data_IF_037193102660
#
_entry.id   IF_037193102660
#
_cell.length_a   1.000
_cell.length_b   1.000
_cell.length_c   1.000
_cell.angle_alpha   90.00
_cell.angle_beta   90.00
_cell.angle_gamma   90.00
#
_symmetry.space_group_name_H-M   'P 1'
#
loop_
_entity.id
_entity.type
_entity.pdbx_description
1 polymer ?
#
# COMPACT_ATOMS: atom_id res chain seq x y z
N UNK A 1 -12.15 1.37 1.05
CA UNK A 1 -10.68 1.60 0.58
C UNK A 1 -10.23 0.24 1.47
N UNK A 2 -9.26 -0.47 1.55
CA UNK A 2 -8.33 -1.55 2.55
C UNK A 2 -7.06 -1.74 1.68
N UNK A 3 -6.36 -1.37 2.48
CA UNK A 3 -4.66 -1.31 2.27
C UNK A 3 -4.14 -2.46 2.08
N UNK A 4 -2.84 -3.03 1.29
CA UNK A 4 -1.98 -4.40 1.68
C UNK A 4 -0.79 -3.94 1.94
N UNK A 5 -0.11 -3.40 3.42
CA UNK A 5 0.95 -2.71 3.79
C UNK A 5 2.33 -3.80 3.22
N UNK A 6 3.17 -3.88 2.32
CA UNK A 6 4.47 -4.43 1.96
C UNK A 6 4.97 -5.25 3.47
N UNK A 7 6.35 -5.91 3.45
CA UNK A 7 6.86 -6.75 3.71
C UNK A 7 8.50 -5.77 4.88
N UNK A 8 8.50 -4.27 4.38
CA UNK A 8 9.39 -3.19 4.65
C UNK A 8 8.55 -2.50 5.57
N UNK A 9 7.31 -2.78 5.79
CA UNK A 9 6.30 -2.04 6.74
C UNK A 9 6.13 -2.26 7.74
N UNK A 10 5.60 -2.00 9.17
CA UNK A 10 5.32 -3.00 10.16
C UNK A 10 3.79 -3.34 10.41
N UNK A 11 3.60 -4.84 10.36
CA UNK A 11 2.16 -5.21 10.46
C UNK A 11 1.65 -4.52 11.70
N UNK A 12 2.24 -3.51 12.60
CA UNK A 12 1.28 -2.55 13.26
C UNK A 12 0.38 -1.51 12.77
N UNK A 13 1.07 -1.46 11.63
CA UNK A 13 -0.28 -0.07 10.70
C UNK A 13 -1.51 -1.01 10.60
N UNK A 14 -1.34 -2.21 10.45
CA UNK A 14 -3.18 -2.70 10.50
C UNK A 14 -3.92 -2.26 11.17
N UNK A 15 -3.48 -2.67 12.23
CA UNK A 15 -4.29 -1.95 13.74
C UNK A 15 -4.62 -1.00 14.06
N UNK A 16 -3.42 0.09 13.73
CA UNK A 16 -3.27 1.56 13.95
C UNK A 16 -3.98 2.08 12.80
N UNK A 17 -4.18 1.63 12.25
CA UNK A 17 -5.12 2.42 10.74
C UNK A 17 -6.33 1.82 10.54
N UNK A 18 -6.75 0.73 11.52
CA UNK A 18 -8.08 0.42 11.18
C UNK A 18 -9.43 1.37 11.33
N UNK A 19 -9.07 2.06 12.16
CA UNK A 19 -10.10 3.27 12.23
C UNK A 19 -10.14 4.19 10.84
N UNK A 20 -9.52 4.18 10.02
CA UNK A 20 -9.43 4.98 8.90
C UNK A 20 -9.57 3.88 7.43
N UNK A 21 -8.83 2.81 7.59
CA UNK A 21 -8.37 1.96 6.66
C UNK A 21 -8.92 0.60 7.00
N UNK A 22 -10.54 0.17 7.21
CA UNK A 22 -11.25 -0.82 7.66
C UNK A 22 -10.10 -2.05 6.69
N UNK A 23 -10.10 -3.39 7.32
CA UNK A 23 -9.73 -4.46 6.45
C UNK A 23 -8.67 -4.56 5.75
N UNK A 24 -7.42 -3.70 6.12
CA UNK A 24 -6.38 -3.93 5.27
C UNK A 24 -5.49 -4.77 6.33
N UNK A 25 -4.75 -5.31 5.41
CA UNK A 25 -4.19 -6.43 6.18
C UNK A 25 -2.77 -6.12 5.85
N UNK A 26 -1.85 -6.96 6.04
CA UNK A 26 0.20 -7.32 5.71
C UNK A 26 0.32 -8.28 5.19
N UNK A 27 1.10 -8.24 3.94
CA UNK A 27 1.75 -9.58 2.84
C UNK A 27 2.17 -10.83 3.82
N UNK A 28 2.49 -10.20 5.20
CA UNK A 28 2.81 -11.70 5.96
C UNK A 28 1.56 -12.48 6.30
N UNK A 29 -0.07 -12.08 6.62
CA UNK A 29 -1.09 -12.27 7.12
C UNK A 29 -0.70 -13.20 5.80
N UNK A 30 -1.06 -12.60 4.56
CA UNK A 30 -1.85 -13.84 3.46
C UNK A 30 -0.68 -15.06 2.81
N UNK A 31 0.57 -15.10 4.03
CA UNK A 31 1.58 -15.81 3.43
C UNK A 31 2.85 -15.39 2.33
N UNK A 32 2.72 -14.40 2.30
CA UNK A 32 3.23 -13.33 1.32
C UNK A 32 4.81 -12.72 1.97
N UNK A 33 5.42 -13.24 2.77
CA UNK A 33 6.45 -12.68 3.28
C UNK A 33 7.71 -12.64 2.44
N UNK A 34 7.95 -14.43 1.82
CA UNK A 34 8.58 -13.98 0.45
C UNK A 34 8.51 -14.20 -0.71
N UNK A 35 7.01 -13.83 -0.86
CA UNK A 35 6.58 -13.75 -2.17
C UNK A 35 7.12 -12.94 -3.04
N UNK A 36 7.24 -12.56 -4.13
CA UNK A 36 7.92 -11.87 -5.26
C UNK A 36 6.45 -10.68 -5.38
N UNK A 37 7.19 -9.88 -5.99
CA UNK A 37 6.26 -8.32 -6.18
C UNK A 37 4.87 -8.91 -6.86
N UNK A 38 5.00 -9.41 -7.95
CA UNK A 38 4.00 -10.37 -8.84
C UNK A 38 2.83 -10.67 -8.12
N UNK A 39 3.27 -11.75 -7.05
CA UNK A 39 2.95 -12.41 -6.44
C UNK A 39 1.85 -11.64 -4.87
N UNK A 40 2.32 -10.91 -4.44
CA UNK A 40 1.98 -10.00 -3.96
C UNK A 40 0.93 -8.52 -4.88
N UNK A 41 1.39 -7.89 -6.29
CA UNK A 41 0.14 -7.72 -6.73
C UNK A 41 -1.11 -8.82 -7.05
N UNK A 42 -0.73 -9.51 -7.51
CA UNK A 42 -2.16 -11.07 -7.52
C UNK A 42 -2.78 -10.66 -6.63
N UNK A 43 -2.14 -10.85 -5.43
CA UNK A 43 -3.14 -11.17 -4.45
C UNK A 43 -3.88 -9.72 -3.72
N UNK A 44 -3.13 -8.31 -4.16
CA UNK A 44 -3.90 -7.09 -3.79
C UNK A 44 -5.05 -6.64 -5.29
N UNK A 45 -4.47 -7.57 -6.31
CA UNK A 45 -5.82 -7.43 -7.42
C UNK A 45 -6.68 -7.91 -7.09
N UNK A 46 -6.90 -9.81 -6.68
CA UNK A 46 -7.47 -10.44 -6.55
C UNK A 46 -8.72 -10.15 -5.30
N UNK A 47 -8.29 -9.34 -4.31
CA UNK A 47 -8.59 -9.26 -2.83
C UNK A 47 -9.17 -7.53 -3.09
N UNK A 48 -8.82 -6.83 -3.69
CA UNK A 48 -9.07 -5.34 -4.17
C UNK A 48 -8.56 -4.68 -3.47
N UNK A 49 -6.86 -4.40 -2.79
CA UNK A 49 -6.37 -3.90 -1.78
C UNK A 49 -5.63 -2.35 -3.08
N UNK A 50 -5.65 -1.98 -2.09
CA UNK A 50 -4.23 -1.04 -2.54
C UNK A 50 -3.00 -1.10 -2.21
N UNK A 51 -2.37 -1.39 -2.51
CA UNK A 51 -0.23 -1.55 -2.07
C UNK A 51 0.15 -0.26 -1.31
N UNK A 52 0.47 -0.49 -0.17
CA UNK A 52 1.31 0.60 0.06
C UNK A 52 2.89 0.11 0.99
N UNK A 53 3.99 0.82 -0.09
CA UNK A 53 5.22 0.57 -0.35
C UNK A 53 6.03 1.85 0.14
N UNK A 54 7.14 1.19 0.48
CA UNK A 54 8.88 1.97 0.18
C UNK A 54 9.18 1.60 -0.90
N UNK A 55 9.06 0.72 -1.75
CA UNK A 55 9.92 -0.02 -2.67
C UNK A 55 9.64 0.75 -4.12
N UNK A 56 10.51 0.92 -4.55
CA UNK A 56 10.54 1.66 -6.67
C UNK A 56 10.04 0.22 -6.79
N UNK A 57 10.24 -1.03 -6.49
CA UNK A 57 9.97 -2.44 -7.50
C UNK A 57 8.50 -2.44 -8.04
N UNK A 58 7.56 -2.22 -6.98
CA UNK A 58 6.34 -2.22 -7.43
C UNK A 58 5.84 -1.14 -8.56
N UNK A 59 6.45 -0.22 -8.62
CA UNK A 59 6.05 1.21 -9.91
C UNK A 59 6.35 0.05 -10.98
N UNK A 60 7.38 -0.96 -10.98
CA UNK A 60 7.91 -1.71 -12.71
C UNK A 60 6.18 -1.67 -13.20
N UNK A 61 5.77 -3.08 -12.06
CA UNK A 61 5.19 -4.02 -12.30
C UNK A 61 3.78 -3.31 -12.62
N UNK A 62 3.40 -2.01 -11.90
CA UNK A 62 2.10 -0.89 -12.39
C UNK A 62 2.19 -0.71 -13.61
N UNK A 63 3.56 0.31 -13.93
CA UNK A 63 3.51 0.35 -15.25
C UNK A 63 3.83 -0.41 -16.19
N UNK A 64 4.05 -1.65 -15.90
CA UNK A 64 3.76 -2.77 -17.02
C UNK A 64 2.30 -3.75 -16.56
N UNK A 65 1.66 -3.05 -16.04
CA UNK A 65 0.10 -3.62 -16.43
C UNK A 65 -0.93 -2.77 -16.08
N UNK A 66 -0.52 -1.59 -15.72
CA UNK A 66 -1.57 -1.04 -14.94
C UNK A 66 -2.35 -1.18 -13.64
N UNK A 67 -3.56 -0.35 -13.36
CA UNK A 67 -4.43 -0.30 -12.30
C UNK A 67 -5.41 -1.34 -12.64
N UNK A 68 -5.91 -2.48 -11.55
CA UNK A 68 -5.96 -2.70 -10.47
C UNK A 68 -4.60 -3.38 -10.20
N UNK A 69 -4.04 -3.31 -9.28
CA UNK A 69 -4.06 -2.64 -7.64
C UNK A 69 -3.50 -1.44 -8.08
N UNK A 70 -3.70 -0.41 -7.20
CA UNK A 70 -3.72 0.98 -7.25
C UNK A 70 -2.14 0.76 -5.77
N UNK A 71 -1.45 1.58 -6.42
CA UNK A 71 0.11 2.01 -5.38
C UNK A 71 0.03 2.74 -4.93
N UNK A 72 0.11 3.22 -3.11
CA UNK A 72 0.69 4.04 -2.47
C UNK A 72 1.82 3.92 -2.01
N UNK A 73 3.04 4.71 -2.99
CA UNK A 73 4.46 5.13 -2.68
C UNK A 73 5.13 5.72 -1.52
N UNK A 74 5.51 5.57 -0.22
CA UNK A 74 5.75 6.21 0.97
C UNK A 74 6.89 6.44 0.71
N UNK A 75 7.60 7.65 0.30
CA UNK A 75 9.16 8.26 0.15
C UNK A 75 9.87 8.85 1.31
N UNK A 76 9.94 7.80 2.46
CA UNK A 76 10.68 8.51 3.14
C UNK A 76 11.72 7.22 3.87
N UNK A 77 12.78 7.95 4.11
CA UNK A 77 14.13 7.06 4.52
C UNK A 77 13.32 5.75 5.97
N UNK A 78 14.32 6.30 6.45
CA UNK A 78 14.32 5.19 8.03
C UNK A 78 13.81 5.97 8.56
N UNK A 79 12.58 5.16 9.40
CA UNK A 79 11.42 6.37 10.04
C UNK A 79 11.03 5.28 11.16
N UNK A 80 9.99 5.95 12.19
CA UNK A 80 9.71 5.03 12.78
C UNK A 80 8.35 4.84 12.30
N UNK A 81 7.34 3.77 12.97
CA UNK A 81 6.36 3.23 12.44
C UNK A 81 5.24 4.35 12.83
N UNK A 82 5.27 4.94 13.63
CA UNK A 82 4.81 6.43 14.09
C UNK A 82 4.38 7.32 13.07
N UNK A 83 5.59 7.49 12.46
CA UNK A 83 5.89 8.36 11.58
C UNK A 83 5.58 7.84 9.99
N UNK A 84 5.18 6.69 9.70
CA UNK A 84 4.52 5.55 8.69
C UNK A 84 3.37 6.34 8.57
N UNK A 85 2.57 6.03 10.11
CA UNK A 85 1.40 5.85 10.22
C UNK A 85 0.59 7.76 10.09
N UNK A 86 1.38 8.46 10.98
CA UNK A 86 1.01 9.92 10.93
C UNK A 86 1.04 10.15 9.40
N UNK A 87 2.19 9.80 8.37
CA UNK A 87 1.86 10.19 7.05
C UNK A 87 0.74 9.57 6.78
N UNK A 88 0.42 8.71 6.43
CA UNK A 88 -0.62 7.87 5.78
C UNK A 88 -2.19 8.43 6.65
N UNK A 89 -2.23 8.48 7.69
CA UNK A 89 -2.85 9.55 8.50
C UNK A 89 -3.50 11.08 7.84
N UNK A 90 -2.33 11.80 7.81
CA UNK A 90 -2.32 13.08 7.16
C UNK A 90 -3.00 13.21 5.54
N UNK A 91 -2.34 11.94 4.94
CA UNK A 91 -2.70 11.98 3.67
C UNK A 91 -3.89 11.41 3.43
N UNK A 92 -4.97 10.94 4.40
CA UNK A 92 -5.99 9.91 3.75
C UNK A 92 -7.03 11.11 3.17
N UNK A 93 -6.74 12.19 2.94
CA UNK A 93 -7.69 12.59 2.07
C UNK A 93 -7.51 12.44 0.65
N UNK A 94 -5.76 12.47 0.54
CA UNK A 94 -5.21 12.40 -0.86
C UNK A 94 -5.56 10.43 -1.48
N UNK A 95 -5.13 9.71 -0.57
CA UNK A 95 -5.58 8.62 -1.03
C UNK A 95 -7.02 7.92 -1.30
N UNK A 96 -7.77 8.90 -0.39
CA UNK A 96 -9.29 8.36 -0.98
C UNK A 96 -9.42 8.84 -2.42
N UNK A 97 -9.43 10.65 -2.52
CA UNK A 97 -9.02 11.34 -3.81
C UNK A 97 -8.57 10.30 -4.96
N UNK A 98 -7.32 9.33 -4.92
CA UNK A 98 -6.69 8.68 -5.68
C UNK A 98 -7.50 7.49 -6.08
N UNK A 99 -7.97 6.55 -4.54
CA UNK A 99 -8.52 5.51 -4.95
C UNK A 99 -10.07 5.62 -5.66
N UNK A 100 -10.74 6.79 -5.66
CA UNK A 100 -11.79 7.06 -6.96
C UNK A 100 -11.19 7.57 -8.12
N UNK A 101 -10.32 7.82 -8.68
CA UNK A 101 -9.81 8.25 -9.81
C UNK A 101 -8.92 7.11 -10.80
N UNK A 102 -9.91 6.94 -11.89
CA UNK A 102 -9.48 6.03 -12.36
C UNK A 102 -8.23 5.75 -13.34
N UNK A 103 -7.74 7.22 -13.35
CA UNK A 103 -6.25 6.93 -14.70
C UNK A 103 -5.04 7.07 -13.75
N UNK A 104 -5.10 6.98 -12.10
CA UNK A 104 -3.87 7.20 -11.75
C UNK A 104 -3.33 5.60 -10.95
N UNK A 105 -2.72 5.08 -11.17
CA UNK A 105 -1.85 3.82 -10.94
C UNK A 105 -1.18 4.01 -9.60
N UNK A 106 -0.48 5.14 -9.31
CA UNK A 106 0.48 5.09 -8.62
C UNK A 106 0.02 6.65 -7.65
N UNK A 107 0.32 6.49 -6.42
CA UNK A 107 0.38 7.39 -5.39
C UNK A 107 1.70 8.02 -5.05
N UNK A 108 2.66 9.10 -4.90
CA UNK A 108 3.75 9.13 -3.93
C UNK A 108 3.34 10.15 -3.01
N UNK A 109 3.90 9.75 -2.06
CA UNK A 109 3.86 10.57 -0.73
C UNK A 109 5.01 11.01 0.14
N UNK A 110 5.38 12.11 0.15
CA UNK A 110 6.52 12.48 0.84
C UNK A 110 6.34 13.03 2.05
#
# INVERSE_FOLDING_TARGET
MKLLFDHHLSRKLVTRLADLFPESSHVILHGLDQAEDMAIWQCARDEGYVIVTKDSDFNDVVTLRGAPPKIVWIRVGNCTTTTIESIIRRSYPLIEFFYHHPQSAILEIM
#
